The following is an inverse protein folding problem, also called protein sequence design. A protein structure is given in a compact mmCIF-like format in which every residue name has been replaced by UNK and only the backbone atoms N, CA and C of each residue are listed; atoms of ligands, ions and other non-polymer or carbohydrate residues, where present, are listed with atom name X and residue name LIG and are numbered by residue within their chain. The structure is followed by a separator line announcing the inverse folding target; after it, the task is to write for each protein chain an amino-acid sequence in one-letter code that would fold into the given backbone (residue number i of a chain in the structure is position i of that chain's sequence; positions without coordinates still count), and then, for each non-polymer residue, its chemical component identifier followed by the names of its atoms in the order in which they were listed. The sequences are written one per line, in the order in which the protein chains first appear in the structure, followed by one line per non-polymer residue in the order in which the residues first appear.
data_IF_023138154380
#
_entry.id   IF_023138154380
#
_cell.length_a   1.000
_cell.length_b   1.000
_cell.length_c   1.000
_cell.angle_alpha   90.00
_cell.angle_beta   90.00
_cell.angle_gamma   90.00
#
_symmetry.space_group_name_H-M   'P 1'
#
loop_
_entity.id
_entity.type
_entity.pdbx_description
1 polymer ?
#
# COMPACT_ATOMS: atom_id res chain seq x y z
N UNK A 1 50.53 35.04 -31.87
CA UNK A 1 49.54 34.56 -32.31
C UNK A 1 48.97 33.13 -31.56
N UNK A 2 49.97 32.57 -30.69
CA UNK A 2 49.76 31.45 -30.29
C UNK A 2 48.94 31.48 -29.01
N UNK A 3 48.78 32.49 -28.13
CA UNK A 3 48.36 33.44 -27.05
C UNK A 3 46.67 33.31 -27.04
N UNK A 4 46.38 33.74 -27.99
CA UNK A 4 44.36 34.01 -28.79
C UNK A 4 44.23 32.35 -28.65
N UNK A 5 44.53 31.68 -29.41
CA UNK A 5 43.37 30.19 -29.17
C UNK A 5 43.74 29.31 -28.04
N UNK A 6 44.27 29.82 -26.89
CA UNK A 6 44.50 28.82 -25.83
C UNK A 6 43.69 29.76 -25.13
N UNK A 7 43.29 30.89 -25.08
CA UNK A 7 42.12 31.42 -24.21
C UNK A 7 40.74 31.18 -25.18
N UNK A 8 40.67 31.28 -26.17
CA UNK A 8 39.49 30.81 -26.42
C UNK A 8 38.85 28.81 -26.32
N UNK A 9 40.18 28.12 -26.58
CA UNK A 9 39.71 26.72 -26.12
C UNK A 9 39.47 26.58 -24.64
N UNK A 10 39.93 27.52 -23.55
CA UNK A 10 39.58 27.28 -22.24
C UNK A 10 38.55 28.04 -22.08
N UNK A 11 37.71 28.98 -22.45
CA UNK A 11 36.59 29.71 -22.72
C UNK A 11 35.21 28.41 -22.89
N UNK A 12 35.59 28.27 -24.45
CA UNK A 12 34.54 27.24 -24.56
C UNK A 12 34.38 25.87 -23.98
N UNK A 13 35.39 25.36 -23.11
CA UNK A 13 35.90 24.08 -22.43
C UNK A 13 35.26 24.46 -21.21
N UNK A 14 35.32 26.36 -20.31
CA UNK A 14 34.03 26.41 -19.73
C UNK A 14 32.38 26.97 -19.81
N UNK A 15 32.79 27.24 -20.86
CA UNK A 15 30.99 27.24 -21.53
C UNK A 15 30.52 25.83 -20.79
N UNK A 16 31.30 24.79 -22.05
CA UNK A 16 30.92 23.61 -22.06
C UNK A 16 30.96 22.46 -20.58
N UNK A 17 31.23 23.05 -19.82
CA UNK A 17 31.15 22.79 -18.45
C UNK A 17 30.32 23.18 -17.69
N UNK A 18 29.88 24.76 -17.79
CA UNK A 18 28.53 24.96 -17.32
C UNK A 18 27.58 24.63 -17.72
N UNK A 19 27.17 24.35 -19.43
CA UNK A 19 25.94 24.14 -19.93
C UNK A 19 25.82 22.19 -19.18
N UNK A 20 26.79 21.40 -19.09
CA UNK A 20 26.80 20.23 -18.53
C UNK A 20 26.27 20.40 -16.77
N UNK A 21 26.85 21.45 -16.16
CA UNK A 21 25.86 21.57 -15.06
C UNK A 21 24.58 22.02 -15.02
N UNK A 22 24.21 22.84 -15.57
CA UNK A 22 22.71 23.38 -15.74
C UNK A 22 21.69 22.21 -16.39
N UNK A 23 22.37 21.08 -17.02
CA UNK A 23 21.42 19.83 -17.62
C UNK A 23 21.62 18.64 -16.50
N UNK A 24 22.10 19.14 -14.89
CA UNK A 24 21.86 18.14 -14.30
C UNK A 24 20.76 18.12 -13.56
N UNK A 25 20.23 19.49 -13.22
CA UNK A 25 19.44 19.64 -12.59
C UNK A 25 17.74 20.01 -12.77
N UNK A 26 17.70 19.21 -13.39
CA UNK A 26 16.01 18.75 -13.93
C UNK A 26 15.89 18.04 -12.91
N UNK A 27 14.75 19.14 -12.50
CA UNK A 27 13.66 17.67 -11.34
C UNK A 27 13.27 16.63 -11.98
N UNK A 28 13.72 15.46 -11.74
CA UNK A 28 12.98 14.70 -12.16
C UNK A 28 11.35 14.56 -12.42
N UNK A 29 10.88 15.34 -13.42
CA UNK A 29 9.44 15.34 -13.40
C UNK A 29 8.89 13.83 -13.61
N UNK A 30 7.91 13.58 -12.96
CA UNK A 30 7.27 12.25 -12.50
C UNK A 30 7.03 12.03 -14.24
N UNK A 31 7.51 10.81 -14.75
CA UNK A 31 7.11 10.34 -15.96
C UNK A 31 5.85 9.76 -16.25
N UNK A 32 4.91 10.03 -16.09
CA UNK A 32 3.66 9.34 -15.99
C UNK A 32 3.05 9.33 -17.62
N UNK A 33 2.68 9.11 -18.07
CA UNK A 33 1.41 9.23 -19.21
C UNK A 33 0.40 9.92 -18.72
N UNK A 34 0.67 10.89 -19.54
CA UNK A 34 -0.84 12.40 -19.06
C UNK A 34 -1.95 12.58 -20.15
N UNK A 35 -3.39 12.82 -19.49
CA UNK A 35 -4.08 13.60 -20.27
C UNK A 35 -5.06 14.30 -19.80
N UNK A 36 -5.40 15.12 -21.04
CA UNK A 36 -6.69 15.88 -20.23
C UNK A 36 -7.67 14.52 -20.08
N UNK A 37 -8.33 14.93 -18.77
CA UNK A 37 -9.56 14.41 -18.20
C UNK A 37 -10.56 13.87 -19.06
N UNK A 38 -10.86 14.96 -20.18
CA UNK A 38 -11.83 14.73 -20.93
C UNK A 38 -11.58 13.35 -22.17
N UNK A 39 -10.43 13.40 -22.67
CA UNK A 39 -9.76 12.98 -23.30
C UNK A 39 -9.96 11.10 -23.26
N UNK A 40 -10.37 10.95 -21.52
CA UNK A 40 -10.75 9.42 -20.84
C UNK A 40 -12.34 9.72 -20.11
N UNK A 41 -12.91 10.13 -20.54
CA UNK A 41 -14.13 10.51 -20.22
C UNK A 41 -14.54 10.68 -18.94
N UNK A 42 -13.40 11.62 -18.15
CA UNK A 42 -13.88 12.49 -16.89
C UNK A 42 -14.05 13.63 -17.21
N UNK A 43 -14.98 14.30 -16.40
CA UNK A 43 -15.12 15.73 -16.37
C UNK A 43 -13.78 16.75 -15.02
N UNK A 44 -12.86 17.56 -15.58
CA UNK A 44 -11.79 18.45 -15.15
C UNK A 44 -12.87 19.51 -13.79
N UNK A 45 -13.98 20.08 -14.38
CA UNK A 45 -14.66 20.19 -13.28
C UNK A 45 -15.32 19.76 -12.22
N UNK A 46 -15.26 18.55 -12.78
CA UNK A 46 -16.17 17.57 -11.67
C UNK A 46 -15.02 17.52 -10.41
N UNK A 47 -13.68 16.77 -11.31
CA UNK A 47 -12.10 16.11 -10.98
C UNK A 47 -11.85 17.32 -10.18
N UNK A 48 -12.35 18.68 -9.79
CA UNK A 48 -11.85 19.57 -9.18
C UNK A 48 -12.47 19.80 -8.24
N UNK A 49 -13.30 18.94 -7.22
CA UNK A 49 -13.92 18.52 -6.28
C UNK A 49 -13.03 18.29 -5.41
N UNK A 50 -12.16 17.03 -6.07
CA UNK A 50 -11.77 16.19 -4.81
C UNK A 50 -10.27 17.51 -4.60
N UNK A 51 -9.95 18.24 -5.20
CA UNK A 51 -8.44 19.28 -4.81
C UNK A 51 -9.45 20.04 -3.73
N UNK A 52 -10.34 20.65 -4.01
CA UNK A 52 -11.33 21.80 -3.35
C UNK A 52 -12.17 20.63 -1.89
N UNK A 53 -12.12 19.61 -1.65
CA UNK A 53 -12.16 18.53 -0.93
C UNK A 53 -11.20 18.62 0.28
N UNK A 54 -9.92 18.38 -0.76
CA UNK A 54 -8.73 17.83 0.47
C UNK A 54 -8.49 19.70 0.88
N UNK A 55 -8.54 20.55 0.23
CA UNK A 55 -8.23 22.02 0.62
C UNK A 55 -9.13 22.68 2.06
N UNK A 56 -10.38 21.96 2.10
CA UNK A 56 -11.18 21.72 2.73
C UNK A 56 -10.38 21.21 4.38
N UNK A 57 -10.11 20.25 4.50
CA UNK A 57 -9.45 19.72 5.48
C UNK A 57 -7.90 20.40 6.00
N UNK A 58 -7.35 20.91 5.17
CA UNK A 58 -6.10 21.89 4.96
C UNK A 58 -6.92 23.26 5.79
N UNK A 59 -7.74 24.14 5.19
CA UNK A 59 -8.09 25.25 5.86
C UNK A 59 -8.59 24.89 7.10
N UNK A 60 -9.52 23.47 7.47
CA UNK A 60 -10.16 23.46 9.06
C UNK A 60 -8.97 23.16 9.71
N UNK A 61 -7.47 23.25 9.34
CA UNK A 61 -6.65 22.13 10.29
C UNK A 61 -7.05 21.22 10.77
N UNK A 62 -7.12 20.00 9.99
CA UNK A 62 -8.02 18.67 10.34
C UNK A 62 -6.76 17.94 9.67
N UNK A 63 -5.83 18.60 8.08
CA UNK A 63 -4.52 17.47 7.70
C UNK A 63 -4.00 19.09 7.47
N UNK A 64 -2.54 18.24 7.88
CA UNK A 64 -1.61 19.35 6.99
C UNK A 64 -1.15 19.68 5.39
N UNK A 65 -1.66 18.34 5.07
CA UNK A 65 -1.69 18.69 3.43
C UNK A 65 -1.96 17.31 3.19
N UNK A 66 -1.94 17.09 1.44
CA UNK A 66 -2.16 16.17 0.72
C UNK A 66 -1.33 15.72 -0.53
N UNK A 67 -1.42 14.34 -0.84
CA UNK A 67 -0.75 14.36 -2.42
C UNK A 67 -1.85 13.99 -3.21
N UNK A 68 -3.25 13.62 -3.95
CA UNK A 68 -3.46 13.05 -4.75
C UNK A 68 -3.20 12.97 -6.19
N UNK A 69 -3.81 11.55 -6.60
CA UNK A 69 -3.52 11.16 -8.19
C UNK A 69 -4.46 10.21 -8.41
N UNK A 70 -4.88 10.57 -9.47
CA UNK A 70 -6.19 10.44 -10.31
C UNK A 70 -5.49 9.71 -11.23
N UNK A 71 -5.48 8.15 -12.01
CA UNK A 71 -5.20 8.05 -13.58
C UNK A 71 -6.42 7.12 -14.05
N UNK A 72 -6.26 7.44 -15.71
CA UNK A 72 -7.53 6.37 -16.27
C UNK A 72 -6.87 6.08 -17.59
N UNK A 73 -7.37 4.40 -18.06
CA UNK A 73 -6.55 4.09 -19.31
C UNK A 73 -5.49 4.29 -19.34
N UNK A 74 -4.54 4.12 -18.49
CA UNK A 74 -2.86 4.06 -17.90
C UNK A 74 -2.24 5.54 -18.02
N UNK A 75 -3.33 6.68 -18.05
CA UNK A 75 -2.99 7.90 -18.04
C UNK A 75 -3.14 8.44 -16.96
N UNK A 76 -2.39 9.56 -16.04
CA UNK A 76 -2.33 10.18 -14.92
C UNK A 76 -3.47 11.66 -15.74
N UNK A 77 -4.31 11.81 -14.85
CA UNK A 77 -5.53 13.23 -15.42
C UNK A 77 -5.83 13.98 -13.96
N UNK A 78 -4.92 13.54 -12.76
CA UNK A 78 -4.65 14.35 -12.04
C UNK A 78 -3.88 13.91 -10.73
N UNK A 79 -2.60 14.96 -10.59
CA UNK A 79 -1.73 15.19 -9.71
C UNK A 79 -2.17 16.53 -8.99
N UNK A 80 -1.95 16.83 -7.80
CA UNK A 80 -2.16 17.78 -7.12
C UNK A 80 -1.59 17.28 -5.55
N UNK A 81 -0.75 18.49 -4.97
CA UNK A 81 -0.02 18.71 -3.84
C UNK A 81 -0.71 19.97 -3.26
N UNK A 82 -1.37 20.18 -2.08
CA UNK A 82 -1.82 20.55 -0.92
C UNK A 82 -1.18 21.00 0.08
N UNK A 83 -1.46 21.89 0.69
CA UNK A 83 -0.91 22.12 1.94
C UNK A 83 0.82 22.25 2.34
N UNK A 84 1.34 21.82 3.26
CA UNK A 84 2.23 21.52 4.11
C UNK A 84 2.87 19.97 4.24
N UNK A 85 4.08 19.96 3.91
CA UNK A 85 4.78 18.81 3.79
C UNK A 85 5.00 18.52 5.64
N UNK A 86 5.41 19.82 6.17
CA UNK A 86 5.94 20.30 7.45
C UNK A 86 5.45 21.44 7.45
N UNK A 87 4.14 21.66 8.65
CA UNK A 87 3.77 22.91 8.80
C UNK A 87 4.71 24.07 9.84
N UNK A 88 5.71 23.10 11.09
CA UNK A 88 6.43 23.60 12.17
C UNK A 88 7.47 24.52 11.14
N UNK A 89 8.24 24.02 10.05
CA UNK A 89 9.29 24.38 9.02
C UNK A 89 8.50 25.21 8.15
N UNK A 90 6.87 25.91 7.49
CA UNK A 90 6.66 26.03 6.53
C UNK A 90 6.91 25.72 5.26
N UNK A 91 6.89 24.73 5.21
CA UNK A 91 7.88 23.50 4.10
C UNK A 91 6.79 22.98 3.36
N UNK A 92 6.13 23.65 2.07
CA UNK A 92 5.13 22.98 1.36
C UNK A 92 4.79 21.62 0.67
N UNK A 93 4.16 21.00 0.93
CA UNK A 93 3.73 19.48 0.09
C UNK A 93 4.05 19.69 -1.03
N UNK A 94 5.13 18.77 -1.88
CA UNK A 94 5.40 18.41 -3.09
C UNK A 94 4.60 17.50 -4.18
N UNK A 95 4.98 16.87 -5.03
CA UNK A 95 4.65 15.86 -5.89
C UNK A 95 5.29 14.96 -5.45
N UNK A 96 6.22 14.94 -5.10
CA UNK A 96 7.85 13.85 -5.10
C UNK A 96 7.71 14.01 -3.22
N UNK A 97 7.10 14.86 -2.18
CA UNK A 97 6.88 13.96 -1.16
C UNK A 97 6.54 12.67 -0.58
N UNK A 98 7.55 12.44 -0.06
CA UNK A 98 7.84 10.82 0.89
C UNK A 98 6.52 10.45 1.68
N UNK A 99 6.17 9.72 2.08
CA UNK A 99 4.96 9.09 2.91
C UNK A 99 5.41 8.06 3.77
N UNK A 100 4.80 7.63 4.82
CA UNK A 100 5.44 6.62 5.54
C UNK A 100 3.83 5.65 4.98
N UNK A 101 3.83 4.95 4.39
CA UNK A 101 2.06 3.85 3.67
C UNK A 101 1.83 3.09 4.77
N UNK A 102 2.22 2.64 6.24
CA UNK A 102 2.07 2.01 6.52
C UNK A 102 0.74 0.54 6.30
N UNK A 103 -0.37 0.31 6.48
CA UNK A 103 -0.83 -0.98 5.86
C UNK A 103 -0.69 -1.05 4.47
N UNK A 104 -0.42 0.27 3.72
CA UNK A 104 -0.46 -0.43 1.81
C UNK A 104 1.14 -0.73 1.85
N UNK A 105 1.58 -1.42 2.34
CA UNK A 105 2.93 -2.35 2.76
C UNK A 105 2.24 -3.54 2.35
N UNK A 106 1.45 -4.07 2.87
CA UNK A 106 0.64 -5.39 2.29
C UNK A 106 0.35 -5.91 1.03
N UNK A 107 -0.12 -4.91 0.11
CA UNK A 107 -0.05 -5.53 -1.41
C UNK A 107 1.00 -5.89 -2.20
N UNK A 108 2.22 -5.28 -1.24
CA UNK A 108 3.56 -4.74 -2.14
C UNK A 108 4.58 -6.77 -1.34
N UNK A 109 3.82 -6.57 -0.28
CA UNK A 109 4.86 -8.04 0.25
C UNK A 109 3.86 -9.55 0.02
N UNK A 110 2.70 -9.22 -0.08
CA UNK A 110 1.72 -10.23 -1.14
C UNK A 110 2.22 -10.31 -2.19
N UNK A 111 2.38 -9.49 -2.81
CA UNK A 111 2.65 -9.19 -4.36
C UNK A 111 3.89 -10.34 -4.12
N UNK A 112 4.93 -10.07 -3.36
CA UNK A 112 6.39 -10.91 -3.45
C UNK A 112 5.99 -12.85 -3.09
N UNK A 113 5.11 -12.42 -2.74
CA UNK A 113 5.27 -13.86 -1.92
C UNK A 113 4.44 -15.11 -3.28
N UNK A 114 3.49 -13.86 -3.40
CA UNK A 114 2.77 -14.51 -5.14
C UNK A 114 3.71 -14.64 -6.51
N UNK A 115 4.82 -13.78 -6.33
CA UNK A 115 5.64 -14.23 -7.64
C UNK A 115 6.54 -15.97 -7.16
N UNK A 116 6.83 -16.51 -5.93
CA UNK A 116 7.06 -17.31 -5.76
C UNK A 116 6.47 -18.29 -5.36
N UNK A 117 5.16 -18.36 -5.13
CA UNK A 117 4.03 -18.83 -5.97
C UNK A 117 4.08 -19.42 -7.53
N UNK A 118 4.06 -18.18 -8.46
CA UNK A 118 4.41 -18.68 -9.66
C UNK A 118 5.59 -19.41 -10.32
N UNK A 119 6.19 -19.39 -9.40
CA UNK A 119 7.75 -19.99 -9.40
C UNK A 119 7.49 -21.68 -8.89
N UNK A 120 6.00 -22.06 -8.62
CA UNK A 120 5.63 -23.12 -8.52
C UNK A 120 6.37 -24.03 -6.94
N UNK A 121 6.79 -22.67 -5.92
CA UNK A 121 7.54 -22.66 -4.75
C UNK A 121 6.62 -23.78 -3.59
N UNK A 122 5.64 -23.36 -3.87
CA UNK A 122 4.03 -23.82 -2.87
C UNK A 122 2.53 -23.96 -3.54
N UNK A 123 1.78 -24.07 -2.74
CA UNK A 123 0.37 -24.39 -3.54
C UNK A 123 -0.21 -23.33 -2.24
N UNK A 124 -1.48 -22.81 -2.60
CA UNK A 124 -1.80 -21.61 -1.76
C UNK A 124 -2.73 -23.04 -0.70
N UNK A 125 -3.01 -24.36 -0.41
CA UNK A 125 -3.20 -25.00 0.70
C UNK A 125 -2.21 -25.47 0.84
N UNK A 126 -1.06 -25.40 0.72
CA UNK A 126 0.26 -26.17 1.75
C UNK A 126 0.09 -25.39 3.31
N UNK A 127 0.56 -26.03 4.29
CA UNK A 127 0.71 -26.27 5.51
C UNK A 127 1.83 -24.62 5.24
N UNK A 128 1.77 -23.92 5.83
CA UNK A 128 3.12 -22.77 6.45
C UNK A 128 4.21 -23.83 6.61
N UNK A 129 4.17 -24.69 7.94
CA UNK A 129 4.64 -25.09 8.87
C UNK A 129 5.87 -26.02 8.14
N UNK A 130 5.42 -26.17 6.78
CA UNK A 130 6.85 -26.71 5.77
C UNK A 130 8.23 -25.50 6.10
N UNK A 131 7.82 -24.63 6.26
CA UNK A 131 8.73 -23.03 6.29
C UNK A 131 8.77 -22.43 7.92
N UNK A 132 7.86 -22.82 8.22
CA UNK A 132 8.08 -22.14 9.76
C UNK A 132 7.41 -23.41 10.66
N UNK A 133 8.39 -23.97 10.87
CA UNK A 133 8.27 -25.23 11.62
C UNK A 133 7.76 -25.21 13.37
N UNK A 134 7.51 -24.05 13.66
CA UNK A 134 7.37 -23.13 15.15
C UNK A 134 5.71 -23.08 15.54
N UNK A 135 5.42 -23.31 14.00
CA UNK A 135 3.93 -22.53 14.01
C UNK A 135 3.09 -24.16 14.09
N UNK A 136 4.15 -25.46 14.39
CA UNK A 136 3.49 -27.13 14.34
C UNK A 136 2.36 -27.07 15.22
N UNK A 137 1.40 -27.74 15.35
CA UNK A 137 0.70 -27.85 16.74
C UNK A 137 0.14 -27.35 17.69
N UNK A 138 -0.66 -26.11 16.73
CA UNK A 138 -1.33 -24.84 17.31
C UNK A 138 -2.48 -25.32 17.51
N UNK A 139 -2.64 -24.55 19.35
CA UNK A 139 -3.45 -24.63 19.56
C UNK A 139 -4.99 -23.43 19.31
N UNK A 140 -6.44 -23.73 19.24
CA UNK A 140 -7.31 -22.74 19.66
C UNK A 140 -7.86 -21.95 20.62
N UNK A 141 -7.98 -20.62 21.18
CA UNK A 141 -8.59 -20.66 22.41
C UNK A 141 -10.13 -20.56 21.82
N UNK A 142 -10.69 -21.61 22.30
CA UNK A 142 -12.38 -21.20 22.24
C UNK A 142 -13.17 -20.53 23.56
N UNK A 143 -14.57 -20.17 23.90
CA UNK A 143 -14.73 -19.79 24.49
C UNK A 143 -16.41 -20.53 24.64
N UNK A 144 -16.98 -20.92 25.86
CA UNK A 144 -17.63 -21.73 25.99
C UNK A 144 -18.39 -21.64 27.41
N UNK A 145 -19.48 -20.74 27.75
CA UNK A 145 -20.54 -20.86 28.97
C UNK A 145 -19.20 -19.89 29.56
N UNK A 146 -18.52 -18.36 29.06
CA UNK A 146 -17.56 -17.40 29.55
C UNK A 146 -16.41 -18.20 29.97
N UNK A 147 -15.72 -19.17 29.89
CA UNK A 147 -14.73 -19.81 30.14
C UNK A 147 -13.92 -20.63 28.69
N UNK A 148 -12.56 -19.85 29.17
CA UNK A 148 -11.91 -19.74 27.72
C UNK A 148 -11.08 -21.56 27.80
N UNK A 149 -11.23 -22.32 26.99
CA UNK A 149 -10.39 -23.44 26.83
C UNK A 149 -9.28 -23.30 25.59
N UNK A 150 -8.58 -24.31 25.83
CA UNK A 150 -7.37 -24.69 24.70
C UNK A 150 -7.57 -25.92 23.93
N UNK A 151 -8.24 -26.29 22.80
CA UNK A 151 -7.54 -27.11 21.73
C UNK A 151 -7.06 -27.08 20.74
N UNK A 152 -6.84 -28.78 20.25
CA UNK A 152 -5.59 -28.27 18.80
C UNK A 152 -6.64 -28.24 17.79
N UNK A 153 -6.13 -26.96 16.78
CA UNK A 153 -6.81 -26.76 15.93
C UNK A 153 -6.60 -27.81 14.53
N UNK A 154 -8.33 -27.58 14.24
CA UNK A 154 -8.60 -28.57 13.65
C UNK A 154 -7.98 -28.65 11.88
N UNK A 155 -7.28 -27.99 11.86
CA UNK A 155 -6.22 -28.02 10.66
C UNK A 155 -5.07 -27.00 10.81
N UNK A 156 -3.94 -27.06 9.77
CA UNK A 156 -2.90 -26.62 9.84
C UNK A 156 -3.42 -24.85 9.40
N UNK A 157 -2.63 -23.57 9.45
CA UNK A 157 -2.38 -22.51 8.64
C UNK A 157 -1.67 -22.50 6.99
N UNK A 158 -2.18 -22.39 6.61
CA UNK A 158 -1.57 -22.46 4.83
C UNK A 158 -1.31 -21.12 4.34
N UNK A 159 -0.70 -21.23 3.66
CA UNK A 159 -0.75 -19.56 2.44
C UNK A 159 -1.52 -18.77 2.38
N UNK A 160 -3.16 -19.64 2.07
CA UNK A 160 -3.79 -18.90 1.59
C UNK A 160 -4.50 -17.93 2.89
N UNK A 161 -4.22 -18.78 3.79
CA UNK A 161 -4.85 -18.55 5.33
C UNK A 161 -4.41 -16.77 5.78
N UNK A 162 -3.27 -17.27 5.58
CA UNK A 162 -2.03 -15.86 5.80
C UNK A 162 -2.38 -14.39 5.35
N UNK A 163 -2.54 -15.39 3.38
CA UNK A 163 -2.33 -14.02 2.71
C UNK A 163 -4.09 -13.60 2.67
N UNK A 164 -4.95 -13.93 3.19
CA UNK A 164 -6.47 -13.50 3.45
C UNK A 164 -6.76 -12.93 4.57
N UNK A 165 -5.69 -13.46 5.85
CA UNK A 165 -6.26 -12.89 6.81
C UNK A 165 -7.28 -13.66 7.76
N UNK A 166 -7.57 -14.73 6.94
CA UNK A 166 -8.06 -16.12 8.15
C UNK A 166 -7.39 -16.75 8.92
N UNK A 167 -5.88 -16.64 9.45
CA UNK A 167 -5.01 -17.62 9.99
C UNK A 167 -5.05 -17.62 11.75
N UNK A 168 -5.84 -16.64 12.20
CA UNK A 168 -6.04 -16.38 13.38
C UNK A 168 -5.11 -16.06 14.52
N UNK A 169 -3.74 -15.60 13.84
CA UNK A 169 -2.59 -15.64 14.84
C UNK A 169 -2.99 -14.27 15.94
N UNK A 170 -3.73 -13.75 16.01
CA UNK A 170 -3.78 -12.61 16.79
C UNK A 170 -4.67 -12.42 18.07
N UNK A 171 -4.44 -13.57 19.35
CA UNK A 171 -4.84 -13.51 19.77
C UNK A 171 -5.01 -12.46 20.67
N UNK A 172 -7.08 -12.26 21.38
CA UNK A 172 -7.09 -11.42 22.02
C UNK A 172 -5.79 -11.29 23.39
N UNK A 173 -5.76 -9.88 24.22
CA UNK A 173 -5.08 -10.48 25.24
C UNK A 173 -5.48 -10.71 26.07
N UNK A 174 -7.14 -10.68 26.45
CA UNK A 174 -7.39 -11.16 27.22
C UNK A 174 -7.75 -12.43 27.52
N UNK A 175 -7.41 -13.01 26.61
CA UNK A 175 -7.37 -14.59 26.57
C UNK A 175 -6.10 -15.23 26.82
N UNK A 176 -4.66 -14.54 27.21
CA UNK A 176 -3.11 -14.77 26.95
C UNK A 176 -3.09 -14.92 28.69
N UNK A 177 -2.30 -16.11 28.98
CA UNK A 177 -1.37 -15.97 30.22
C UNK A 177 -0.49 -14.43 30.41
N UNK A 178 -0.33 -14.56 32.03
CA UNK A 178 0.86 -13.40 32.21
C UNK A 178 2.12 -13.91 31.30
N UNK A 179 2.66 -15.14 31.28
CA UNK A 179 3.48 -15.65 30.27
C UNK A 179 3.58 -15.54 29.18
N UNK A 180 2.32 -15.56 28.26
CA UNK A 180 1.85 -15.55 26.99
C UNK A 180 1.90 -13.54 26.47
N UNK A 181 1.74 -13.10 27.79
CA UNK A 181 1.61 -11.48 27.23
C UNK A 181 2.86 -11.39 27.22
N UNK A 182 4.24 -11.76 27.97
CA UNK A 182 5.39 -11.49 27.76
C UNK A 182 5.78 -11.81 26.28
N UNK A 183 5.36 -12.69 25.10
CA UNK A 183 5.83 -13.08 24.19
C UNK A 183 5.46 -12.06 23.47
N UNK A 184 4.40 -11.26 23.54
CA UNK A 184 3.66 -9.92 22.67
C UNK A 184 5.16 -8.73 22.10
N UNK A 185 5.63 -8.33 23.03
CA UNK A 185 6.79 -7.13 22.83
C UNK A 185 7.42 -8.22 21.29
N UNK A 186 7.47 -6.99 20.43
CA UNK A 186 8.09 -6.85 19.38
C UNK A 186 9.86 -7.05 19.48
N UNK A 187 10.50 -7.67 18.88
CA UNK A 187 11.76 -8.35 18.61
C UNK A 187 13.00 -7.68 17.72
N UNK A 188 14.32 -7.20 17.96
CA UNK A 188 15.18 -6.66 17.11
C UNK A 188 14.75 -7.42 15.45
N UNK A 189 14.12 -8.17 15.25
CA UNK A 189 13.82 -8.75 13.70
C UNK A 189 12.83 -9.22 13.47
N UNK A 190 12.08 -9.20 12.32
CA UNK A 190 10.49 -9.65 12.43
C UNK A 190 11.07 -11.36 12.50
N UNK A 191 11.79 -11.88 12.47
CA UNK A 191 11.96 -13.30 12.78
C UNK A 191 11.91 -14.13 13.86
N UNK A 192 13.08 -13.17 15.13
CA UNK A 192 12.82 -13.02 16.21
C UNK A 192 11.42 -12.58 17.17
N UNK A 193 10.91 -11.76 16.28
CA UNK A 193 9.47 -11.89 17.08
C UNK A 193 8.30 -12.85 16.60
N UNK A 194 8.63 -13.56 15.33
CA UNK A 194 7.66 -14.51 14.89
C UNK A 194 7.62 -15.62 15.93
N UNK A 195 8.87 -15.53 15.57
CA UNK A 195 9.09 -16.98 16.61
C UNK A 195 8.69 -17.25 18.31
N UNK A 196 9.31 -15.94 18.54
CA UNK A 196 8.55 -15.45 20.17
C UNK A 196 7.17 -15.95 20.44
N UNK A 197 6.82 -14.89 19.33
CA UNK A 197 5.08 -15.38 19.64
C UNK A 197 4.57 -16.91 18.70
N UNK A 198 5.36 -17.47 18.98
CA UNK A 198 5.00 -18.72 17.97
C UNK A 198 4.01 -19.54 19.24
N UNK A 199 4.41 -19.74 20.01
CA UNK A 199 3.54 -20.42 21.33
C UNK A 199 2.52 -19.90 21.57
N UNK A 200 1.85 -18.66 21.24
CA UNK A 200 0.74 -17.99 21.20
C UNK A 200 -0.54 -19.03 21.02
N UNK A 201 -1.65 -18.86 21.28
CA UNK A 201 -2.68 -19.54 20.94
C UNK A 201 -3.23 -19.21 19.41
N UNK A 202 -4.13 -20.00 18.84
CA UNK A 202 -4.62 -18.64 17.48
C UNK A 202 -6.11 -18.40 18.39
N UNK A 203 -6.58 -17.42 17.52
CA UNK A 203 -7.76 -16.92 18.07
C UNK A 203 -9.16 -17.36 17.87
N UNK A 204 -8.98 -18.42 16.69
CA UNK A 204 -9.76 -19.57 15.82
C UNK A 204 -9.71 -20.31 14.51
N UNK A 205 -9.95 -21.65 14.71
CA UNK A 205 -9.31 -22.27 13.52
C UNK A 205 -9.39 -21.91 12.18
N UNK A 206 -8.05 -21.77 11.68
CA UNK A 206 -7.30 -21.40 10.42
C UNK A 206 -8.80 -21.60 9.34
N UNK A 207 -9.03 -20.25 8.71
CA UNK A 207 -10.45 -20.63 7.89
C UNK A 207 -11.92 -20.17 8.45
N UNK A 208 -11.74 -19.86 9.84
CA UNK A 208 -13.38 -20.04 10.12
C UNK A 208 -13.42 -18.94 10.24
N UNK A 209 -12.63 -17.91 10.38
CA UNK A 209 -12.93 -16.36 11.03
C UNK A 209 -12.22 -15.39 9.99
N UNK A 210 -12.22 -14.50 10.10
CA UNK A 210 -11.58 -13.24 9.17
C UNK A 210 -11.36 -12.15 10.38
N UNK A 211 -9.93 -11.96 10.41
CA UNK A 211 -8.69 -10.92 11.78
C UNK A 211 -7.81 -10.23 11.15
N UNK A 212 -7.72 -8.99 10.45
CA UNK A 212 -7.03 -8.08 10.43
C UNK A 212 -6.17 -7.62 11.69
N UNK A 213 -4.78 -8.32 11.05
CA UNK A 213 -3.88 -8.32 11.95
C UNK A 213 -2.38 -8.38 11.50
N UNK A 214 -1.57 -9.44 12.28
CA UNK A 214 -0.23 -9.89 11.83
C UNK A 214 0.45 -11.02 10.96
N UNK A 215 -1.37 -11.11 10.20
CA UNK A 215 -0.99 -12.31 9.20
C UNK A 215 0.01 -12.23 7.92
N UNK A 216 0.09 -10.69 7.84
CA UNK A 216 1.10 -10.25 6.38
C UNK A 216 2.53 -10.24 7.02
N UNK A 217 2.72 -10.75 8.24
CA UNK A 217 4.15 -10.32 9.02
C UNK A 217 4.86 -12.10 8.75
N UNK A 218 4.27 -12.74 8.96
CA UNK A 218 4.45 -14.26 8.06
C UNK A 218 3.93 -14.50 6.97
N UNK A 219 3.10 -13.82 5.92
CA UNK A 219 3.72 -13.27 4.26
C UNK A 219 4.80 -13.31 4.26
N UNK A 220 6.23 -11.89 5.00
CA UNK A 220 7.21 -11.53 4.60
C UNK A 220 8.08 -12.50 5.45
N UNK A 221 7.91 -13.36 6.41
CA UNK A 221 8.94 -14.37 6.79
C UNK A 221 8.53 -15.40 5.89
N UNK A 222 7.61 -15.71 5.25
CA UNK A 222 7.66 -17.10 4.25
C UNK A 222 8.36 -16.29 3.07
N UNK A 223 8.24 -14.89 2.41
CA UNK A 223 9.07 -14.81 1.05
C UNK A 223 10.78 -14.51 1.91
N UNK A 224 11.31 -14.31 2.86
CA UNK A 224 12.87 -14.75 3.24
C UNK A 224 12.45 -16.11 3.13
N UNK A 225 12.22 -16.55 4.00
CA UNK A 225 12.33 -18.47 4.16
C UNK A 225 12.44 -19.40 2.44
N UNK A 226 11.50 -18.76 1.95
CA UNK A 226 11.18 -19.49 0.70
C UNK A 226 12.17 -18.99 -0.64
N UNK A 227 12.87 -17.64 -0.57
CA UNK A 227 13.83 -17.26 -1.43
C UNK A 227 14.91 -17.06 -1.09
N UNK A 228 15.38 -17.42 0.38
CA UNK A 228 16.66 -17.15 0.76
C UNK A 228 17.40 -16.23 1.04
N UNK A 229 16.58 -14.93 0.50
CA UNK A 229 16.79 -13.85 0.66
C UNK A 229 16.18 -12.81 1.52
N UNK A 230 17.23 -11.63 2.39
CA UNK A 230 16.03 -10.94 3.58
C UNK A 230 15.02 -10.02 2.57
N UNK A 231 13.77 -9.87 2.91
CA UNK A 231 12.77 -9.69 2.52
C UNK A 231 12.67 -8.38 1.65
N UNK A 232 13.80 -6.89 2.73
CA UNK A 232 14.47 -6.26 1.55
C UNK A 232 15.07 -6.20 0.53
N UNK A 233 16.12 -6.47 0.53
CA UNK A 233 16.31 -7.45 -0.61
C UNK A 233 15.77 -7.78 -1.93
N UNK A 234 14.77 -8.67 -1.41
CA UNK A 234 14.00 -9.25 -2.30
C UNK A 234 13.01 -8.51 -2.87
N UNK A 235 12.50 -7.77 -2.03
CA UNK A 235 11.35 -6.36 -2.62
C UNK A 235 12.08 -5.42 -3.24
N UNK A 236 13.38 -5.13 -3.19
CA UNK A 236 14.26 -3.91 -4.07
C UNK A 236 14.31 -4.79 -5.66
N UNK A 237 15.17 -5.69 -5.31
CA UNK A 237 15.52 -6.75 -6.80
C UNK A 237 14.50 -6.97 -7.64
N UNK A 238 13.10 -7.85 -7.18
CA UNK A 238 12.21 -8.23 -7.91
C UNK A 238 10.94 -7.39 -7.93
N UNK A 239 10.46 -5.90 -7.38
CA UNK A 239 9.51 -5.33 -7.20
C UNK A 239 10.43 -3.85 -7.76
N UNK A 240 10.79 -3.60 -6.64
CA UNK A 240 11.09 -1.91 -6.89
C UNK A 240 11.78 -1.26 -7.93
N UNK A 241 13.05 -2.21 -7.71
CA UNK A 241 13.92 -1.69 -9.08
C UNK A 241 13.31 -1.79 -10.62
N UNK A 242 12.46 -3.29 -10.76
CA UNK A 242 11.97 -3.48 -12.01
C UNK A 242 10.74 -2.39 -12.10
N UNK A 243 10.17 -2.51 -11.14
CA UNK A 243 8.73 -1.24 -11.14
C UNK A 243 9.43 0.40 -11.42
N UNK A 244 11.03 0.34 -11.56
CA UNK A 244 11.27 1.95 -10.78
C UNK A 244 10.75 3.12 -9.81
N UNK A 245 10.10 2.17 -8.98
CA UNK A 245 9.86 2.90 -7.34
C UNK A 245 10.99 3.29 -6.50
N UNK A 246 11.88 4.10 -6.97
CA UNK A 246 12.87 4.65 -6.31
C UNK A 246 12.69 5.26 -5.09
N UNK A 247 11.77 5.70 -4.79
CA UNK A 247 11.52 6.44 -3.69
C UNK A 247 10.54 5.52 -2.69
N UNK A 248 10.74 3.53 -2.54
CA UNK A 248 9.63 3.39 -2.00
C UNK A 248 11.09 2.49 -1.39
N UNK A 249 10.67 2.87 0.11
CA UNK A 249 12.00 1.66 0.87
C UNK A 249 11.61 1.96 2.19
N UNK A 250 11.96 0.61 3.33
CA UNK A 250 11.99 0.77 5.23
C UNK A 250 13.03 1.84 5.66
N UNK A 251 14.07 2.29 4.55
CA UNK A 251 14.72 3.02 5.51
C UNK A 251 14.59 4.13 4.23
N UNK A 252 14.80 4.74 4.68
CA UNK A 252 14.18 6.40 3.81
C UNK A 252 15.96 7.00 3.41
N UNK A 253 16.90 7.23 2.45
CA UNK A 253 17.74 7.73 2.24
C UNK A 253 18.32 8.77 2.93
N UNK A 254 19.36 9.13 3.85
CA UNK A 254 19.66 10.54 3.96
C UNK A 254 19.49 11.46 3.62
N UNK A 255 19.54 11.65 2.04
CA UNK A 255 19.45 12.65 0.89
C UNK A 255 18.30 13.01 0.22
N UNK A 256 17.21 11.71 1.00
CA UNK A 256 15.89 12.24 0.59
C UNK A 256 15.03 12.56 1.79
N UNK A 257 15.66 12.15 3.15
CA UNK A 257 14.67 12.75 4.51
C UNK A 257 14.10 14.24 4.38
N UNK A 258 14.65 14.88 3.75
CA UNK A 258 13.89 16.44 3.55
C UNK A 258 12.72 16.49 2.55
N UNK A 259 12.18 15.13 2.04
CA UNK A 259 11.10 14.92 1.27
C UNK A 259 10.01 14.28 2.10
N UNK A 260 10.17 13.79 2.92
CA UNK A 260 9.45 12.78 4.00
C UNK A 260 8.49 14.07 4.89
N UNK A 261 7.30 13.21 4.55
CA UNK A 261 6.21 14.41 5.15
C UNK A 261 5.96 13.94 7.03
N UNK A 262 5.95 14.98 7.65
CA UNK A 262 5.76 15.21 9.00
C UNK A 262 4.37 14.66 9.50
N UNK A 263 3.99 13.65 10.38
CA UNK A 263 3.45 13.07 10.85
C UNK A 263 2.88 13.95 12.30
N UNK A 264 1.33 14.23 12.17
CA UNK A 264 0.34 14.44 12.78
C UNK A 264 -0.62 13.87 13.47
N UNK A 265 -1.15 14.38 14.57
CA UNK A 265 -2.21 13.85 14.97
C UNK A 265 -3.07 14.56 15.82
N UNK A 266 -4.33 13.87 15.63
CA UNK A 266 -5.39 15.08 16.07
C UNK A 266 -5.45 15.36 17.62
N UNK A 267 -5.85 16.84 17.88
CA UNK A 267 -5.68 17.44 19.29
C UNK A 267 -6.91 18.27 19.66
N UNK A 268 -7.44 18.17 20.92
CA UNK A 268 -8.69 18.93 21.11
C UNK A 268 -9.38 18.74 20.95
N UNK A 269 -10.11 19.49 21.62
CA UNK A 269 -11.93 19.25 21.05
C UNK A 269 -12.60 19.29 19.47
N UNK A 270 -11.89 20.12 19.05
CA UNK A 270 -12.05 20.00 17.34
C UNK A 270 -11.33 19.75 16.92
N UNK A 271 -10.55 18.43 16.91
CA UNK A 271 -9.98 17.39 16.07
C UNK A 271 -9.20 18.33 14.72
N UNK A 272 -8.19 19.77 15.57
CA UNK A 272 -7.25 20.25 15.52
C UNK A 272 -5.52 19.31 15.40
N UNK A 273 -4.94 19.38 14.42
CA UNK A 273 -3.60 18.70 14.44
C UNK A 273 -2.85 19.39 15.08
N UNK A 274 -1.72 18.13 15.60
CA UNK A 274 -0.67 18.89 16.08
C UNK A 274 0.98 18.33 15.84
N UNK A 275 2.08 18.21 15.55
CA UNK A 275 2.86 17.62 15.37
C UNK A 275 3.10 16.40 16.47
N UNK A 276 3.01 15.19 15.62
CA UNK A 276 3.33 13.61 16.40
C UNK A 276 4.64 13.31 16.17
N UNK A 277 5.35 13.42 15.05
CA UNK A 277 6.46 12.98 14.02
C UNK A 277 7.43 14.17 13.47
N UNK A 278 8.24 14.62 13.33
CA UNK A 278 9.21 15.59 12.22
C UNK A 278 9.90 14.35 12.00
N UNK A 279 10.31 14.90 10.19
CA UNK A 279 10.90 13.96 9.25
C UNK A 279 12.11 13.59 10.41
N UNK A 280 12.63 12.67 9.68
CA UNK A 280 14.17 12.31 10.43
C UNK A 280 15.04 10.90 9.91
N UNK A 281 16.04 10.70 9.72
CA UNK A 281 16.84 9.31 9.47
C UNK A 281 16.31 8.50 11.03
N UNK A 282 15.90 7.27 9.73
CA UNK A 282 15.71 6.10 11.17
C UNK A 282 16.40 4.85 10.01
N UNK A 283 16.99 4.50 11.41
CA UNK A 283 17.25 2.79 11.12
C UNK A 283 16.73 1.37 11.61
N UNK A 284 16.20 0.50 10.79
CA UNK A 284 15.43 -0.60 11.30
C UNK A 284 16.00 -1.81 10.95
N UNK A 285 16.15 -2.76 11.51
CA UNK A 285 16.40 -4.33 11.19
C UNK A 285 15.21 -4.70 11.27
N UNK A 286 14.04 -4.45 11.30
CA UNK A 286 13.04 -4.88 11.16
C UNK A 286 12.01 -4.58 10.00
N UNK A 287 12.06 -5.40 9.27
CA UNK A 287 11.47 -5.25 8.02
C UNK A 287 10.25 -6.09 7.48
N UNK A 288 8.69 -5.71 8.44
CA UNK A 288 7.93 -6.15 8.58
C UNK A 288 6.81 -6.11 7.11
N UNK A 289 5.97 -7.19 7.46
CA UNK A 289 4.99 -7.34 6.45
C UNK A 289 3.84 -6.31 6.17
N UNK A 290 3.67 -5.96 7.79
CA UNK A 290 2.42 -5.49 8.20
C UNK A 290 2.56 -3.81 7.88
N UNK A 291 3.36 -3.40 8.07
CA UNK A 291 4.01 -1.94 7.49
C UNK A 291 5.46 -1.81 7.46
N UNK A 292 5.78 -0.66 7.46
CA UNK A 292 7.14 0.05 7.82
C UNK A 292 7.68 0.33 6.49
N UNK A 293 7.10 0.13 5.04
CA UNK A 293 7.55 1.04 4.07
C UNK A 293 7.02 2.45 3.80
N UNK A 294 8.07 3.22 2.98
CA UNK A 294 7.75 4.59 2.94
C UNK A 294 7.49 4.54 1.86
N UNK A 295 7.00 5.54 0.81
CA UNK A 295 6.31 5.68 -0.73
C UNK A 295 5.88 6.99 -1.27
N UNK A 296 6.15 7.14 -2.18
CA UNK A 296 5.54 8.27 -3.16
C UNK A 296 3.93 7.87 -3.59
N UNK A 297 3.72 9.48 -4.22
CA UNK A 297 1.95 8.44 -5.00
C UNK A 297 2.38 8.04 -6.55
N UNK A 298 3.94 8.55 -7.01
CA UNK A 298 4.32 8.44 -8.02
C UNK A 298 4.51 6.93 -8.30
N UNK A 299 5.60 6.14 -6.79
CA UNK A 299 5.85 4.82 -7.07
C UNK A 299 4.79 4.27 -6.99
N UNK A 300 4.15 4.30 -5.84
CA UNK A 300 2.80 3.71 -5.36
C UNK A 300 1.77 4.13 -6.84
N UNK A 301 1.49 4.67 -7.62
CA UNK A 301 0.98 4.41 -9.06
C UNK A 301 1.54 3.49 -9.84
N UNK A 302 2.95 3.32 -10.35
CA UNK A 302 3.54 2.51 -11.05
C UNK A 302 3.17 0.94 -10.07
N UNK A 303 3.17 0.80 -9.28
CA UNK A 303 2.54 -0.53 -8.38
C UNK A 303 0.90 -0.89 -8.88
N UNK A 304 0.57 0.24 -8.62
CA UNK A 304 -0.75 -0.07 -9.36
C UNK A 304 -1.58 -0.20 -10.80
N UNK A 305 -0.69 0.63 -11.30
CA UNK A 305 -0.83 0.12 -12.88
C UNK A 305 -0.51 -1.03 -13.44
N UNK A 306 1.03 -1.32 -12.85
CA UNK A 306 1.21 -3.04 -12.98
C UNK A 306 0.01 -3.89 -12.75
N UNK A 307 -0.35 -4.13 -11.48
CA UNK A 307 -1.55 -4.36 -11.17
C UNK A 307 -2.77 -4.18 -12.33
N UNK A 308 -2.93 -3.16 -12.59
CA UNK A 308 -4.51 -2.99 -13.10
C UNK A 308 -3.86 -3.27 -14.64
N UNK A 309 -2.50 -3.56 -15.23
CA UNK A 309 -2.55 -4.07 -16.40
C UNK A 309 -2.34 -5.87 -16.51
N UNK A 310 -2.68 -6.10 -15.25
CA UNK A 310 -2.60 -7.92 -14.85
C UNK A 310 -1.13 -8.31 -14.91
N UNK A 311 -0.45 -7.49 -14.14
CA UNK A 311 1.06 -8.00 -13.79
C UNK A 311 2.15 -7.58 -14.60
N UNK A 312 1.96 -6.47 -15.19
CA UNK A 312 2.96 -6.12 -16.57
C UNK A 312 2.96 -4.07 -16.17
N UNK A 313 3.78 -3.72 -16.65
CA UNK A 313 4.33 -2.53 -16.41
C UNK A 313 5.76 -2.05 -17.40
N UNK A 314 5.31 -1.17 -18.51
CA UNK A 314 6.48 -0.70 -19.35
C UNK A 314 7.61 -1.72 -19.80
N UNK A 315 6.53 -2.95 -20.13
CA UNK A 315 7.47 -4.47 -20.55
C UNK A 315 8.22 -4.87 -19.45
N UNK A 316 7.69 -5.05 -18.23
CA UNK A 316 8.34 -5.85 -17.16
C UNK A 316 7.16 -6.43 -16.11
N UNK A 317 6.98 -8.15 -16.46
CA UNK A 317 6.44 -8.56 -16.23
C UNK A 317 7.01 -9.26 -14.58
N UNK A 318 5.70 -8.51 -13.55
CA UNK A 318 6.32 -9.60 -12.44
C UNK A 318 5.42 -10.47 -12.01
N UNK A 319 4.07 -11.07 -12.56
CA UNK A 319 2.70 -11.57 -12.36
C UNK A 319 2.48 -11.70 -13.55
N UNK A 320 1.26 -13.35 -13.97
CA UNK A 320 0.49 -13.55 -14.99
C UNK A 320 -0.91 -12.64 -14.47
N UNK A 321 -1.59 -12.55 -15.57
CA UNK A 321 -2.73 -12.06 -15.39
C UNK A 321 -4.13 -13.03 -14.59
N UNK A 322 -3.74 -14.16 -14.81
CA UNK A 322 -4.10 -15.43 -13.81
C UNK A 322 -3.92 -15.07 -12.05
N UNK A 323 -2.82 -15.21 -11.87
CA UNK A 323 -2.20 -14.85 -10.52
C UNK A 323 -2.81 -13.51 -9.84
N UNK A 324 -3.00 -12.03 -10.63
CA UNK A 324 -3.22 -11.09 -10.42
C UNK A 324 -5.04 -11.38 -9.97
N UNK A 325 -5.85 -11.80 -11.08
CA UNK A 325 -7.37 -12.57 -10.84
C UNK A 325 -6.91 -13.60 -9.48
N UNK A 326 -6.07 -14.30 -9.45
CA UNK A 326 -6.68 -14.85 -8.28
C UNK A 326 -6.33 -14.20 -7.09
N UNK A 327 -5.56 -13.28 -7.07
CA UNK A 327 -5.30 -12.09 -5.36
C UNK A 327 -6.57 -11.76 -5.34
N UNK A 328 -7.49 -10.96 -6.38
CA UNK A 328 -8.48 -10.21 -6.15
C UNK A 328 -9.81 -11.19 -6.04
N UNK A 329 -9.65 -12.08 -6.26
CA UNK A 329 -10.79 -12.83 -5.78
C UNK A 329 -10.91 -12.99 -4.64
N UNK A 330 -12.49 -13.33 -3.99
CA UNK A 330 -12.48 -13.16 -2.72
C UNK A 330 -11.98 -14.79 -2.09
N UNK A 331 -11.24 -14.37 -1.05
CA UNK A 331 -10.83 -15.72 -0.39
C UNK A 331 -11.29 -15.28 1.09
N UNK A 332 -11.77 -14.30 1.86
CA UNK A 332 -12.33 -14.32 2.85
C UNK A 332 -13.56 -15.38 3.48
N UNK A 333 -14.29 -15.59 1.91
CA UNK A 333 -15.61 -16.38 1.72
C UNK A 333 -16.99 -15.35 2.70
N UNK A 334 -17.74 -15.95 3.05
CA UNK A 334 -18.86 -14.57 3.72
C UNK A 334 -18.17 -14.22 4.91
N UNK A 335 -17.05 -14.54 5.77
CA UNK A 335 -16.55 -13.24 6.98
C UNK A 335 -16.75 -12.12 6.86
N UNK A 336 -17.01 -11.41 7.53
CA UNK A 336 -17.20 -10.02 7.93
C UNK A 336 -15.35 -9.17 7.98
N UNK A 337 -15.07 -8.85 6.68
CA UNK A 337 -14.57 -7.65 6.86
C UNK A 337 -15.22 -6.37 7.42
N UNK A 338 -14.74 -6.73 9.18
CA UNK A 338 -15.29 -5.58 9.70
C UNK A 338 -14.64 -3.90 9.56
N UNK A 339 -13.38 -4.13 9.66
CA UNK A 339 -12.64 -2.47 9.63
C UNK A 339 -13.35 -1.85 7.81
N UNK A 340 -13.73 -2.52 7.03
CA UNK A 340 -14.33 -2.02 5.64
C UNK A 340 -16.15 -1.92 5.67
N UNK A 341 -16.37 -2.65 6.50
CA UNK A 341 -17.61 -2.96 6.74
C UNK A 341 -18.55 -3.67 5.44
N UNK A 342 -19.54 -3.45 5.52
CA UNK A 342 -20.70 -4.79 4.62
C UNK A 342 -19.97 -4.37 3.25
N UNK A 343 -20.56 -4.69 2.22
CA UNK A 343 -20.23 -4.72 0.60
C UNK A 343 -18.47 -4.87 0.27
N UNK A 344 -17.83 -5.71 1.18
CA UNK A 344 -16.63 -5.78 0.97
C UNK A 344 -16.03 -6.90 1.20
N UNK A 345 -15.64 -7.60 0.52
CA UNK A 345 -14.60 -9.16 1.02
C UNK A 345 -12.99 -9.15 0.75
N UNK A 346 -12.02 -9.90 1.08
CA UNK A 346 -10.42 -9.66 1.53
C UNK A 346 -10.00 -10.95 0.10
N UNK A 347 -9.29 -10.44 -0.66
CA UNK A 347 -8.25 -11.48 -1.52
C UNK A 347 -6.87 -11.44 -0.75
N UNK A 348 -5.91 -11.67 -1.39
CA UNK A 348 -4.91 -12.32 -1.30
C UNK A 348 -4.46 -10.72 -1.09
N UNK A 349 -3.79 -9.88 0.16
CA UNK A 349 -3.71 -8.74 0.30
C UNK A 349 -4.13 -7.80 0.12
N UNK A 350 -5.79 -7.83 -0.57
CA UNK A 350 -6.09 -6.48 -0.47
C UNK A 350 -7.53 -6.53 -0.44
N UNK A 351 -8.45 -5.97 0.15
CA UNK A 351 -10.06 -5.46 0.11
C UNK A 351 -10.70 -5.10 -1.02
N UNK A 352 -11.51 -6.08 -1.07
CA UNK A 352 -12.20 -5.67 -2.50
C UNK A 352 -13.66 -5.32 -2.07
N UNK A 353 -14.42 -4.74 -3.07
CA UNK A 353 -15.75 -4.36 -3.24
C UNK A 353 -16.00 -5.63 -3.89
N UNK A 354 -17.31 -6.23 -3.06
CA UNK A 354 -18.24 -7.17 -3.60
C UNK A 354 -19.84 -6.72 -4.03
N UNK A 355 -20.09 -5.31 -3.23
CA UNK A 355 -21.61 -5.08 -3.33
C UNK A 355 -21.16 -3.48 -3.28
N UNK A 356 -21.81 -3.20 -4.55
CA UNK A 356 -21.88 -1.22 -4.66
C UNK A 356 -23.14 -0.74 -3.89
N UNK A 357 -24.37 -1.93 -3.60
CA UNK A 357 -25.28 -1.45 -2.97
C UNK A 357 -25.07 -1.01 -1.52
N UNK A 358 -24.28 -1.94 -0.63
CA UNK A 358 -23.92 -1.72 1.18
C UNK A 358 -22.52 -1.49 1.17
N UNK A 359 -21.80 -1.09 0.09
CA UNK A 359 -20.28 -0.81 0.13
C UNK A 359 -20.36 0.91 0.38
N UNK A 360 -19.37 1.51 1.62
CA UNK A 360 -19.64 2.99 1.96
C UNK A 360 -18.82 4.06 0.48
N UNK A 361 -18.47 3.28 -0.14
CA UNK A 361 -17.64 3.96 -1.17
C UNK A 361 -18.35 3.79 -2.58
N UNK A 362 -18.94 4.88 -4.02
CA UNK A 362 -19.21 4.70 -4.74
C UNK A 362 -18.41 3.91 -5.90
N UNK A 363 -17.62 2.85 -5.43
CA UNK A 363 -16.53 2.39 -6.11
C UNK A 363 -17.19 1.08 -7.01
N UNK A 364 -17.04 0.59 -8.33
CA UNK A 364 -17.18 -0.74 -8.93
C UNK A 364 -16.80 -2.06 -8.37
N UNK A 365 -17.79 -2.51 -8.23
CA UNK A 365 -17.25 -4.50 -7.82
C UNK A 365 -16.80 -4.96 -8.32
N UNK A 366 -15.76 -5.59 -7.33
CA UNK A 366 -14.33 -6.14 -8.43
C UNK A 366 -13.58 -4.86 -8.17
N UNK A 367 -13.48 -3.99 -7.49
CA UNK A 367 -12.66 -2.56 -7.26
C UNK A 367 -11.62 -3.26 -6.05
N UNK A 368 -10.21 -3.47 -5.88
CA UNK A 368 -9.30 -3.71 -4.50
C UNK A 368 -8.62 -2.54 -4.21
N UNK A 369 -8.14 -2.56 -3.30
CA UNK A 369 -7.72 -1.53 -2.09
C UNK A 369 -7.48 -1.83 -1.27
N UNK A 370 -6.30 -1.30 -0.74
CA UNK A 370 -6.16 -1.38 0.98
C UNK A 370 -5.43 0.53 0.98
N UNK A 371 -5.30 0.49 2.72
CA UNK A 371 -4.77 2.10 3.11
C UNK A 371 -4.15 2.05 3.93
N UNK A 372 -3.34 3.00 4.40
CA UNK A 372 -2.55 2.80 5.97
C UNK A 372 -2.64 3.67 6.80
N UNK A 373 -2.55 3.26 8.69
CA UNK A 373 -3.02 4.07 9.47
C UNK A 373 -3.26 5.54 9.66
N UNK A 374 -1.68 5.88 8.97
CA UNK A 374 -1.90 7.32 8.87
C UNK A 374 -2.19 7.89 7.65
N UNK A 375 -3.64 7.45 7.10
CA UNK A 375 -4.67 8.62 6.71
C UNK A 375 -4.24 7.96 4.89
N UNK A 376 -3.24 7.36 4.36
CA UNK A 376 -3.08 7.11 3.09
C UNK A 376 -3.72 5.64 2.41
N UNK A 377 -4.41 6.02 1.29
CA UNK A 377 -5.61 4.99 0.40
C UNK A 377 -5.23 4.92 -1.38
N UNK A 378 -5.03 3.63 -1.63
CA UNK A 378 -4.91 3.82 -2.82
C UNK A 378 -6.39 2.99 -3.28
N UNK A 379 -6.86 2.97 -4.50
CA UNK A 379 -7.39 1.82 -5.12
C UNK A 379 -7.16 1.60 -6.52
N UNK A 380 -8.03 0.56 -7.03
CA UNK A 380 -7.45 0.08 -8.23
C UNK A 380 -8.57 -0.26 -8.49
N UNK A 381 -9.69 0.19 -9.87
CA UNK A 381 -10.76 0.13 -10.22
C UNK A 381 -10.60 -0.65 -12.10
N UNK A 382 -10.64 -2.16 -11.83
CA UNK A 382 -10.67 -2.66 -13.30
C UNK A 382 -11.64 -2.39 -14.43
N UNK A 383 -12.93 -2.48 -14.03
CA UNK A 383 -13.85 -2.16 -14.83
C UNK A 383 -13.86 -0.58 -15.68
N UNK A 384 -13.69 0.61 -14.55
CA UNK A 384 -13.57 1.55 -15.22
C UNK A 384 -12.21 1.84 -15.34
N UNK A 385 -10.99 1.68 -15.67
CA UNK A 385 -9.86 1.07 -15.55
C UNK A 385 -9.21 1.96 -15.51
N UNK A 386 -9.22 2.39 -13.62
CA UNK A 386 -9.29 3.74 -12.89
C UNK A 386 -8.10 3.50 -11.61
N UNK A 387 -7.56 3.95 -11.47
CA UNK A 387 -6.45 4.32 -10.05
C UNK A 387 -6.86 5.85 -9.27
N UNK A 388 -7.40 6.14 -8.62
CA UNK A 388 -7.17 6.93 -6.87
C UNK A 388 -5.75 6.48 -5.89
N UNK A 389 -5.52 7.63 -5.74
CA UNK A 389 -4.49 7.49 -4.51
C UNK A 389 -4.65 9.15 -3.76
N UNK A 390 -4.43 8.45 -2.61
CA UNK A 390 -4.33 10.03 -1.50
C UNK A 390 -3.16 9.42 -0.76
N UNK A 391 -1.84 10.54 -0.53
CA UNK A 391 -1.11 10.48 0.58
C UNK A 391 -1.06 11.66 1.76
N UNK A 392 -1.39 11.73 2.75
CA UNK A 392 -1.79 11.95 3.85
C UNK A 392 -1.02 11.20 5.34
N UNK A 393 -0.26 12.31 6.15
CA UNK A 393 0.42 11.74 7.37
C UNK A 393 -0.45 12.42 8.47
N UNK A 394 -1.37 11.06 8.73
CA UNK A 394 -2.54 11.75 10.33
C UNK A 394 -2.67 10.41 11.29
N UNK A 395 -2.50 10.38 12.09
CA UNK A 395 -2.53 9.64 12.91
C UNK A 395 -4.35 9.55 13.51
N UNK A 396 -4.88 8.32 13.92
CA UNK A 396 -6.09 8.11 14.40
C UNK A 396 -7.22 9.47 13.48
N UNK A 397 -7.20 8.95 12.19
CA UNK A 397 -7.73 9.85 11.15
C UNK A 397 -9.30 9.18 11.58
N UNK A 398 -9.48 8.49 12.22
CA UNK A 398 -11.25 7.52 11.68
C UNK A 398 -12.86 8.96 12.01
N UNK A 399 -12.17 9.72 12.38
CA UNK A 399 -13.26 10.51 12.68
C UNK A 399 -13.43 11.35 11.65
N UNK A 400 -12.31 11.80 10.29
CA UNK A 400 -12.56 12.05 9.03
C UNK A 400 -12.94 10.67 8.12
N UNK A 401 -13.45 11.63 7.23
CA UNK A 401 -14.11 10.73 5.92
C UNK A 401 -13.32 10.77 4.62
N UNK A 402 -11.97 11.56 4.87
CA UNK A 402 -11.38 11.61 3.56
C UNK A 402 -10.91 10.63 2.95
N UNK A 403 -10.86 9.41 3.17
CA UNK A 403 -10.38 8.37 2.23
C UNK A 403 -11.65 8.15 1.21
N UNK A 404 -13.02 7.75 2.20
CA UNK A 404 -14.07 7.92 1.24
C UNK A 404 -14.88 8.93 0.38
N UNK A 405 -14.34 10.99 0.54
CA UNK A 405 -14.15 11.53 -0.22
C UNK A 405 -13.34 11.36 -1.45
N UNK A 406 -12.29 10.80 -1.61
CA UNK A 406 -11.10 10.36 -2.41
C UNK A 406 -12.18 10.11 -3.62
N UNK A 407 -12.76 8.83 -2.93
CA UNK A 407 -13.61 7.47 -3.99
C UNK A 407 -14.87 8.33 -4.55
N UNK A 408 -15.25 9.04 -3.77
CA UNK A 408 -16.81 9.84 -4.21
C UNK A 408 -16.41 10.92 -4.65
N UNK A 409 -15.57 11.70 -4.71
CA UNK A 409 -14.99 12.99 -5.46
C UNK A 409 -14.50 12.33 -6.84
N UNK A 410 -13.63 11.26 -6.75
CA UNK A 410 -12.60 10.94 -8.12
C UNK A 410 -13.87 10.33 -9.18
N UNK A 411 -15.01 9.03 -8.26
CA UNK A 411 -15.63 8.39 -9.70
C UNK A 411 -16.66 9.42 -9.82
N UNK A 412 -17.81 10.37 -8.85
CA UNK A 412 -18.54 11.17 -9.46
C UNK A 412 -18.39 11.80 -11.20
N UNK A 413 -16.49 12.19 -11.11
CA UNK A 413 -16.48 12.99 -12.31
C UNK A 413 -16.17 11.63 -13.66
N UNK A 414 -16.49 11.11 -13.18
CA UNK A 414 -16.77 10.04 -14.68
C UNK A 414 -17.89 10.18 -15.57
N UNK A 415 -17.78 10.47 -16.84
CA UNK A 415 -19.06 11.36 -17.78
C UNK A 415 -19.27 9.80 -18.92
N UNK A 416 -18.10 9.02 -18.79
CA UNK A 416 -18.29 8.27 -19.69
C UNK A 416 -17.65 6.65 -19.04
N UNK A 417 -18.79 5.95 -18.41
CA UNK A 417 -18.73 4.64 -17.45
C UNK A 417 -18.60 3.60 -18.32
N UNK A 418 -17.82 2.83 -18.32
CA UNK A 418 -17.45 1.06 -18.54
C UNK A 418 -18.92 0.73 -17.69
N UNK A 419 -18.61 0.66 -16.78
CA UNK A 419 -19.76 -0.32 -15.49
C UNK A 419 -21.19 -0.02 -16.84
N UNK A 420 -21.86 0.50 -17.94
CA UNK A 420 -22.96 0.89 -18.28
C UNK A 420 -22.82 0.09 -19.85
N UNK A 421 -21.75 -0.27 -20.07
CA UNK A 421 -21.72 -0.83 -21.29
C UNK A 421 -21.82 -2.13 -21.37
N UNK A 422 -22.69 -2.98 -22.25
CA UNK A 422 -22.73 -4.37 -22.16
C UNK A 422 -21.63 -4.98 -22.50
N UNK A 423 -21.45 -6.11 -21.43
CA UNK A 423 -20.11 -6.74 -21.41
C UNK A 423 -19.56 -7.31 -22.08
N UNK A 424 -18.49 -6.90 -23.31
CA UNK A 424 -18.19 -7.22 -24.30
C UNK A 424 -16.70 -7.58 -24.36
N UNK A 425 -16.08 -7.53 -23.19
CA UNK A 425 -14.24 -7.65 -23.45
C UNK A 425 -13.88 -7.74 -22.13
N UNK A 426 -13.30 -9.15 -21.60
CA UNK A 426 -12.38 -8.94 -20.23
C UNK A 426 -11.98 -7.91 -19.96
N UNK A 427 -11.97 -7.95 -18.85
CA UNK A 427 -11.14 -6.49 -18.39
C UNK A 427 -9.79 -6.42 -18.49
N UNK A 428 -8.65 -7.17 -18.61
CA UNK A 428 -7.46 -7.12 -19.54
C UNK A 428 -7.29 -7.42 -20.74
N UNK A 429 -8.80 -7.11 -21.88
CA UNK A 429 -8.45 -7.63 -23.26
C UNK A 429 -8.16 -6.19 -23.90
N UNK A 430 -8.08 -4.72 -23.60
CA UNK A 430 -7.87 -3.33 -23.98
C UNK A 430 -6.20 -3.21 -23.81
N UNK A 431 -5.04 -4.17 -24.17
CA UNK A 431 -3.76 -3.64 -24.51
C UNK A 431 -3.53 -4.05 -25.75
N UNK A 432 -3.82 -3.09 -27.01
CA UNK A 432 -3.76 -2.71 -28.03
C UNK A 432 -3.06 -0.86 -27.66
#
# INVERSE_FOLDING_TARGET
MNNLHRLIKRASLGLLALLLIVLGSMAQANDFPTAAPEEVGVSSDRLQRLSNTMQRYIDSNMLAGTVSLVSRNGKVIHVKSQGWKNKETGEKMTDDSIFVIMSMTKPIVSTALMMLYEEGRFLLTDPITDWIPELEGKQVVIEEGGVNYRMSAHRPITFRHVLSHTAGVDPSREVLTEEELALLPRKATLEETLINRAPLPLSFHPGDDWQYGSSTDYVALLVERISGQPLVDFLQEKILDPLQMHDTSYIVPKDKVDRVAAVYSPSGPNQTIELFRAPEYRETTYFGGVAGLSSTVSDYWRFSQMLLNGGELDGVRLLSPKTINLMISNHSGDHDVYIRGPGYTFGLGFGLVSDAGTARDPLTPGTFSWGGAWGTIFWVDPVENMIGIMMTQITSYRHLTVRQDVGVTAMQAIIDSYSNKPYSVAPYARLD
#
